data_IF_355600071659
#
_entry.id   IF_355600071659
#
_cell.length_a   1.000
_cell.length_b   1.000
_cell.length_c   1.000
_cell.angle_alpha   90.00
_cell.angle_beta   90.00
_cell.angle_gamma   90.00
#
_symmetry.space_group_name_H-M   'P 1'
#
loop_
_entity.id
_entity.type
_entity.pdbx_description
1 polymer ?
#
# COMPACT_ATOMS: atom_id res chain seq x y z
N UNK A 1 28.95 -9.14 -8.62
CA UNK A 1 28.90 -10.37 -7.98
C UNK A 1 28.17 -11.37 -8.95
N UNK A 2 28.72 -13.01 -8.74
CA UNK A 2 28.46 -13.88 -9.57
C UNK A 2 27.13 -14.34 -8.61
N UNK A 3 26.08 -14.84 -8.85
CA UNK A 3 24.92 -15.46 -8.25
C UNK A 3 25.11 -16.92 -8.18
N UNK A 4 25.32 -17.52 -6.87
CA UNK A 4 26.04 -19.22 -7.16
C UNK A 4 24.90 -20.03 -7.47
N UNK A 5 25.66 -21.22 -8.47
CA UNK A 5 25.29 -22.07 -9.19
C UNK A 5 24.24 -23.04 -8.81
N UNK A 6 22.90 -22.88 -9.11
CA UNK A 6 21.71 -24.29 -9.57
C UNK A 6 22.29 -24.89 -10.32
N UNK A 7 22.49 -26.09 -10.19
CA UNK A 7 22.81 -27.11 -11.14
C UNK A 7 21.94 -27.27 -12.14
N UNK A 8 20.53 -26.78 -12.33
CA UNK A 8 20.07 -26.41 -13.92
C UNK A 8 19.62 -25.18 -13.59
N UNK A 9 20.21 -24.09 -14.10
CA UNK A 9 19.79 -22.66 -14.12
C UNK A 9 18.56 -22.56 -15.10
N UNK A 10 17.63 -22.93 -14.74
CA UNK A 10 15.72 -22.31 -15.07
C UNK A 10 15.77 -21.11 -15.80
N UNK A 11 16.45 -20.79 -16.84
CA UNK A 11 16.65 -19.50 -17.36
C UNK A 11 14.70 -18.66 -17.08
N UNK A 12 15.25 -17.76 -15.93
CA UNK A 12 14.13 -17.26 -15.64
C UNK A 12 14.19 -16.08 -16.32
N UNK A 13 13.06 -15.49 -16.89
CA UNK A 13 13.24 -13.40 -17.23
C UNK A 13 13.85 -13.00 -16.47
N UNK A 14 14.16 -12.19 -16.30
CA UNK A 14 15.63 -11.11 -15.77
C UNK A 14 14.18 -10.49 -14.81
N UNK A 15 12.68 -10.00 -15.43
CA UNK A 15 12.18 -9.08 -14.72
C UNK A 15 11.61 -10.02 -13.61
N UNK A 16 11.18 -11.40 -13.64
CA UNK A 16 11.04 -12.45 -12.69
C UNK A 16 11.58 -12.56 -11.58
N UNK A 17 13.47 -12.25 -12.03
CA UNK A 17 14.49 -12.71 -10.87
C UNK A 17 14.41 -11.20 -10.47
N UNK A 18 14.20 -10.12 -10.96
CA UNK A 18 14.35 -9.18 -9.90
C UNK A 18 13.45 -9.02 -9.24
N UNK A 19 12.46 -9.42 -9.61
CA UNK A 19 10.81 -9.50 -8.71
C UNK A 19 11.09 -10.49 -7.39
N UNK A 20 11.48 -11.49 -7.61
CA UNK A 20 12.49 -12.47 -6.79
C UNK A 20 13.06 -11.90 -5.61
N UNK A 21 14.11 -11.20 -5.76
CA UNK A 21 15.06 -10.82 -5.63
C UNK A 21 14.63 -9.35 -4.29
N UNK A 22 13.76 -8.67 -5.11
CA UNK A 22 13.24 -7.42 -4.23
C UNK A 22 12.72 -7.82 -3.02
N UNK A 23 12.00 -8.88 -2.56
CA UNK A 23 12.04 -9.59 -1.15
C UNK A 23 12.73 -10.02 -0.60
N UNK A 24 14.18 -9.68 -0.85
CA UNK A 24 15.07 -9.67 0.47
C UNK A 24 15.18 -8.76 1.40
N UNK A 25 15.32 -7.79 0.81
CA UNK A 25 15.31 -6.36 1.60
C UNK A 25 14.13 -6.68 2.86
N UNK A 26 13.26 -7.22 2.51
CA UNK A 26 11.64 -7.21 2.94
C UNK A 26 11.41 -8.13 4.02
N UNK A 27 12.27 -9.61 3.73
CA UNK A 27 12.40 -11.25 4.39
C UNK A 27 13.46 -10.46 5.39
N UNK A 28 14.27 -10.02 5.55
CA UNK A 28 15.45 -9.73 6.31
C UNK A 28 14.69 -8.59 7.27
N UNK A 29 13.95 -7.87 7.04
CA UNK A 29 13.01 -6.61 7.95
C UNK A 29 12.63 -7.56 8.92
N UNK A 30 11.49 -8.15 8.51
CA UNK A 30 10.74 -8.71 9.13
C UNK A 30 11.73 -10.20 9.80
N UNK A 31 12.29 -10.57 9.72
CA UNK A 31 12.92 -11.66 10.27
C UNK A 31 13.81 -10.67 11.47
N UNK A 32 14.22 -10.05 11.39
CA UNK A 32 15.15 -9.04 12.61
C UNK A 32 13.85 -8.90 13.65
N UNK A 33 13.02 -8.18 13.03
CA UNK A 33 11.46 -7.52 13.57
C UNK A 33 11.35 -8.96 14.21
N UNK A 34 11.51 -10.19 13.84
CA UNK A 34 10.40 -11.58 15.06
C UNK A 34 11.96 -11.48 15.58
N UNK A 35 12.70 -12.09 15.63
CA UNK A 35 14.31 -12.43 16.51
C UNK A 35 14.19 -11.38 17.27
N UNK A 36 13.60 -9.78 17.36
CA UNK A 36 13.57 -8.81 18.03
C UNK A 36 12.67 -9.67 19.38
N UNK A 37 11.17 -9.76 18.61
CA UNK A 37 10.17 -10.08 19.46
C UNK A 37 10.13 -11.81 19.91
N UNK A 38 11.72 -12.40 19.42
CA UNK A 38 11.00 -13.65 20.28
C UNK A 38 12.32 -14.06 21.05
N UNK A 39 11.83 -14.78 22.33
CA UNK A 39 12.64 -15.66 23.90
C UNK A 39 13.03 -16.81 23.16
N UNK A 40 12.39 -17.36 22.12
CA UNK A 40 13.65 -18.76 21.73
C UNK A 40 13.37 -18.83 20.49
N UNK A 41 13.89 -19.84 19.96
CA UNK A 41 13.82 -20.00 18.77
C UNK A 41 12.92 -20.86 17.70
N UNK A 42 12.29 -21.44 18.91
CA UNK A 42 10.52 -21.75 18.15
C UNK A 42 9.98 -20.60 17.97
N UNK A 43 9.86 -20.25 19.16
CA UNK A 43 9.13 -18.90 18.63
C UNK A 43 8.99 -17.76 18.13
N UNK A 44 10.74 -17.76 17.28
CA UNK A 44 10.76 -16.64 16.10
C UNK A 44 10.01 -17.60 14.63
N UNK A 45 10.50 -19.44 14.83
CA UNK A 45 9.85 -20.10 14.02
C UNK A 45 7.83 -19.36 13.64
N UNK A 46 7.71 -19.57 15.06
CA UNK A 46 6.19 -19.49 15.22
C UNK A 46 5.82 -17.92 14.66
N UNK A 47 6.43 -16.61 15.34
CA UNK A 47 6.16 -15.13 14.78
C UNK A 47 6.61 -14.67 12.95
N UNK A 48 7.76 -15.50 12.45
CA UNK A 48 7.84 -15.71 11.13
C UNK A 48 6.84 -16.44 10.55
N UNK A 49 6.27 -17.86 10.71
CA UNK A 49 5.02 -19.08 10.45
C UNK A 49 3.47 -17.91 10.49
N UNK A 50 3.23 -17.33 11.48
CA UNK A 50 2.16 -16.02 11.65
C UNK A 50 1.99 -15.46 10.85
N UNK A 51 3.35 -14.61 10.21
CA UNK A 51 3.38 -13.62 9.32
C UNK A 51 3.29 -14.24 7.50
N UNK A 52 2.77 -15.41 7.38
CA UNK A 52 2.67 -16.41 6.41
C UNK A 52 3.85 -17.06 6.05
N UNK A 53 4.98 -16.45 5.96
CA UNK A 53 6.33 -17.60 6.10
C UNK A 53 6.62 -19.25 5.61
N UNK A 54 7.16 -19.97 5.28
CA UNK A 54 7.00 -21.24 4.96
C UNK A 54 8.48 -21.48 4.85
N UNK A 55 8.79 -22.07 6.11
CA UNK A 55 9.83 -22.82 6.61
C UNK A 55 10.17 -24.41 5.60
N UNK A 56 11.66 -24.55 4.70
CA UNK A 56 11.78 -25.98 4.28
C UNK A 56 12.26 -26.51 5.53
N UNK A 57 11.44 -28.03 5.89
CA UNK A 57 12.01 -28.95 6.73
C UNK A 57 13.38 -29.60 7.28
N UNK A 58 14.00 -29.39 6.06
CA UNK A 58 15.69 -29.91 6.31
C UNK A 58 16.74 -28.94 5.91
N UNK A 59 16.36 -27.55 6.25
CA UNK A 59 17.73 -26.69 6.28
C UNK A 59 17.32 -25.45 7.61
N UNK A 60 18.49 -25.15 7.75
CA UNK A 60 18.72 -24.24 8.39
C UNK A 60 18.21 -22.44 8.30
N UNK A 61 16.98 -21.88 8.73
CA UNK A 61 16.50 -20.85 8.36
C UNK A 61 16.31 -20.57 6.97
N UNK A 62 15.49 -21.63 6.19
CA UNK A 62 15.32 -21.34 4.66
C UNK A 62 13.94 -21.24 4.88
N UNK A 63 13.56 -19.44 4.41
CA UNK A 63 12.24 -19.42 4.34
C UNK A 63 12.16 -18.96 2.68
N UNK A 64 10.33 -19.33 2.59
CA UNK A 64 9.69 -19.08 1.06
C UNK A 64 8.86 -17.90 1.83
N UNK A 65 8.92 -17.24 1.08
CA UNK A 65 7.39 -15.75 1.11
C UNK A 65 5.97 -16.14 0.13
N UNK A 66 5.38 -16.28 0.60
CA UNK A 66 3.59 -16.79 0.15
C UNK A 66 3.57 -15.94 -0.83
N UNK A 67 3.79 -17.04 -2.34
CA UNK A 67 3.32 -16.70 -3.57
C UNK A 67 4.79 -16.66 -4.39
N UNK A 68 5.90 -16.68 -3.35
CA UNK A 68 7.32 -16.91 -4.41
C UNK A 68 7.96 -18.12 -4.63
N UNK A 69 8.76 -18.45 -5.51
CA UNK A 69 9.24 -19.59 -5.55
C UNK A 69 10.20 -19.90 -5.12
N UNK A 70 11.01 -19.29 -4.55
CA UNK A 70 12.30 -19.32 -4.11
C UNK A 70 12.79 -19.35 -2.69
N UNK A 71 13.41 -20.19 -1.83
CA UNK A 71 13.36 -20.21 -0.48
C UNK A 71 14.90 -19.13 -0.85
N UNK A 72 14.98 -18.50 0.68
CA UNK A 72 16.18 -17.61 1.35
C UNK A 72 16.63 -18.11 2.29
N UNK A 73 17.55 -18.44 2.34
CA UNK A 73 18.66 -18.35 3.30
C UNK A 73 18.90 -17.78 4.48
N UNK A 74 18.18 -17.13 5.65
CA UNK A 74 18.33 -16.08 6.54
C UNK A 74 20.35 -15.41 6.32
N UNK A 75 20.64 -16.36 6.80
CA UNK A 75 22.02 -16.75 7.38
C UNK A 75 22.97 -16.28 5.91
N UNK A 76 22.70 -15.99 5.05
CA UNK A 76 23.33 -15.64 3.42
C UNK A 76 22.52 -14.17 3.74
N UNK A 77 21.80 -13.84 4.22
CA UNK A 77 21.27 -12.06 4.09
C UNK A 77 21.64 -11.55 5.32
N UNK A 78 21.78 -12.10 6.50
CA UNK A 78 22.77 -11.47 7.99
C UNK A 78 23.35 -12.69 8.69
N UNK A 79 24.54 -12.18 9.00
CA UNK A 79 25.34 -12.86 9.80
C UNK A 79 24.41 -13.16 11.28
N UNK A 80 23.52 -12.11 11.69
CA UNK A 80 22.96 -12.09 12.98
C UNK A 80 22.07 -13.78 13.08
N UNK A 81 21.43 -14.02 11.62
CA UNK A 81 20.82 -15.65 11.33
C UNK A 81 21.64 -16.80 11.25
N UNK A 82 23.29 -16.85 11.93
CA UNK A 82 23.71 -17.83 11.80
C UNK A 82 23.15 -18.93 13.08
N UNK A 83 23.49 -20.06 12.80
CA UNK A 83 22.79 -20.85 14.04
C UNK A 83 23.22 -20.42 15.77
N UNK A 84 24.63 -19.96 15.73
CA UNK A 84 24.97 -19.77 16.72
C UNK A 84 24.71 -18.48 17.06
N UNK A 85 24.79 -17.66 16.53
CA UNK A 85 24.24 -16.00 16.77
C UNK A 85 22.73 -15.61 17.23
N UNK A 86 22.32 -16.66 16.63
CA UNK A 86 20.66 -16.74 16.75
C UNK A 86 20.36 -17.09 17.78
N UNK A 87 21.00 -18.36 18.06
CA UNK A 87 20.64 -18.56 19.52
C UNK A 87 20.89 -18.18 20.72
N UNK A 88 22.32 -16.99 21.00
CA UNK A 88 22.80 -16.41 21.73
C UNK A 88 22.10 -15.27 21.75
N UNK A 89 21.31 -14.56 19.99
CA UNK A 89 20.76 -13.66 20.60
C UNK A 89 18.83 -13.66 20.81
N UNK A 90 18.51 -14.96 20.87
CA UNK A 90 16.75 -15.00 21.20
C UNK A 90 17.43 -15.52 22.88
N UNK A 91 17.89 -16.11 22.49
CA UNK A 91 18.07 -17.17 24.77
C UNK A 91 18.67 -16.15 25.53
N UNK A 92 19.18 -15.06 24.96
CA UNK A 92 19.89 -13.95 26.06
C UNK A 92 18.83 -13.02 25.66
N UNK A 93 17.87 -12.68 25.64
CA UNK A 93 16.83 -11.72 25.42
C UNK A 93 16.81 -10.29 26.74
N UNK A 94 17.37 -10.53 27.33
CA UNK A 94 17.76 -9.71 28.47
C UNK A 94 18.82 -8.85 27.91
N UNK A 95 19.91 -8.96 26.96
CA UNK A 95 20.97 -8.26 26.70
C UNK A 95 20.36 -7.45 25.51
N UNK A 96 19.68 -7.75 24.70
CA UNK A 96 19.24 -6.98 23.47
C UNK A 96 18.05 -5.91 23.60
N UNK A 97 18.84 -4.84 23.44
CA UNK A 97 17.78 -3.58 23.34
C UNK A 97 17.32 -3.59 21.93
N UNK A 98 16.13 -3.40 21.73
CA UNK A 98 14.90 -3.57 20.44
C UNK A 98 15.73 -1.95 20.11
N UNK A 99 16.21 -2.01 18.46
CA UNK A 99 16.39 -1.45 17.69
C UNK A 99 15.21 -1.01 16.98
N UNK A 100 14.53 -0.20 17.14
CA UNK A 100 13.08 0.16 16.56
C UNK A 100 13.81 0.97 14.74
N UNK A 101 14.20 0.32 13.67
CA UNK A 101 13.42 0.78 12.72
C UNK A 101 13.20 1.58 11.83
N UNK A 102 12.15 2.89 12.68
CA UNK A 102 11.57 3.47 12.53
C UNK A 102 11.73 4.68 11.89
N UNK A 103 12.04 5.03 10.62
CA UNK A 103 11.88 6.64 10.31
C UNK A 103 11.28 7.71 11.09
N UNK A 104 12.00 8.70 11.05
CA UNK A 104 11.15 9.47 12.43
C UNK A 104 10.33 10.09 11.87
N UNK A 105 8.76 9.38 12.79
CA UNK A 105 7.61 9.52 12.79
C UNK A 105 7.06 10.79 12.62
N UNK A 106 7.93 11.71 13.20
CA UNK A 106 7.18 12.94 13.22
C UNK A 106 6.89 13.33 11.79
N UNK A 107 7.56 13.41 10.90
CA UNK A 107 7.30 13.41 9.32
C UNK A 107 6.12 13.07 8.71
N UNK A 108 5.29 11.65 9.10
CA UNK A 108 4.34 11.45 8.57
C UNK A 108 3.13 12.36 8.66
N UNK A 109 2.52 12.93 7.88
CA UNK A 109 1.41 13.48 7.34
C UNK A 109 -0.03 12.41 7.63
N UNK A 110 -0.78 12.71 8.90
CA UNK A 110 -1.66 11.66 8.99
C UNK A 110 -2.79 12.33 8.45
N UNK A 111 -3.18 11.41 7.28
CA UNK A 111 -4.33 11.02 7.32
C UNK A 111 -5.63 11.82 8.28
N UNK A 112 -6.08 12.84 7.93
CA UNK A 112 -7.89 12.85 8.17
C UNK A 112 -8.36 11.82 8.67
N UNK A 113 -8.51 10.93 9.59
CA UNK A 113 -9.23 9.93 9.49
C UNK A 113 -10.85 9.65 10.80
N UNK A 114 -11.37 9.81 10.06
CA UNK A 114 -12.99 9.52 10.97
C UNK A 114 -12.90 8.78 12.46
N UNK A 115 -13.57 8.55 13.73
CA UNK A 115 -13.03 8.11 14.69
C UNK A 115 -13.57 6.69 14.35
N UNK A 116 -14.84 6.33 13.44
CA UNK A 116 -14.18 5.20 13.13
C UNK A 116 -13.71 4.02 12.11
N UNK A 117 -12.93 5.04 11.23
CA UNK A 117 -12.20 4.57 10.43
C UNK A 117 -10.70 3.66 11.40
N UNK A 118 -10.34 5.04 12.93
CA UNK A 118 -9.55 4.94 13.19
C UNK A 118 -9.32 3.69 14.16
N UNK A 119 -11.08 3.42 14.38
CA UNK A 119 -10.76 1.78 15.55
C UNK A 119 -10.96 1.26 14.30
N UNK A 120 -11.40 1.06 12.96
CA UNK A 120 -11.45 -0.27 11.91
C UNK A 120 -9.57 -0.15 11.86
N UNK A 121 -9.11 0.78 11.20
CA UNK A 121 -7.65 0.40 10.95
C UNK A 121 -6.68 -0.29 12.66
N UNK A 122 -6.92 0.64 13.37
CA UNK A 122 -6.59 0.15 14.48
C UNK A 122 -6.83 -1.43 15.03
N UNK A 123 -8.18 -2.37 14.53
CA UNK A 123 -8.27 -3.28 14.43
C UNK A 123 -7.36 -4.12 13.75
N UNK A 124 -7.69 -3.59 12.86
CA UNK A 124 -6.33 -4.51 11.42
C UNK A 124 -5.25 -4.26 12.30
N UNK A 125 -4.24 -3.08 12.21
CA UNK A 125 -3.42 -3.35 13.03
C UNK A 125 -2.70 -4.20 14.18
N UNK A 126 -3.54 -4.32 14.97
CA UNK A 126 -3.76 -5.29 16.29
C UNK A 126 -3.56 -6.76 15.84
N UNK A 127 -4.58 -7.12 14.69
CA UNK A 127 -4.49 -8.59 14.03
C UNK A 127 -3.58 -9.36 13.37
N UNK A 128 -2.76 -7.57 12.89
CA UNK A 128 -1.57 -7.55 12.00
C UNK A 128 -1.85 -8.09 10.56
N UNK A 129 -3.45 -8.14 10.26
CA UNK A 129 -4.13 -8.33 8.65
C UNK A 129 -3.37 -7.62 8.35
N UNK A 130 -2.91 -6.63 8.00
CA UNK A 130 -2.02 -5.56 6.91
C UNK A 130 -0.68 -6.42 6.38
N UNK A 131 0.01 -7.04 7.53
CA UNK A 131 1.18 -7.66 7.34
C UNK A 131 1.07 -9.31 6.58
N UNK A 132 0.03 -9.59 7.36
CA UNK A 132 -0.28 -11.18 6.90
C UNK A 132 -0.83 -11.04 4.93
N UNK A 133 -1.79 -9.90 4.81
CA UNK A 133 -2.28 -9.91 3.56
C UNK A 133 -0.98 -8.80 2.57
N UNK A 134 0.04 -8.53 2.80
CA UNK A 134 0.88 -7.87 2.16
C UNK A 134 1.05 -9.03 0.86
N UNK A 135 1.30 -10.53 0.74
CA UNK A 135 1.58 -11.10 -0.19
C UNK A 135 0.20 -12.08 -0.96
N UNK A 136 -0.82 -11.58 -0.48
CA UNK A 136 -2.00 -11.44 -1.47
C UNK A 136 -2.38 -10.70 -2.74
N UNK A 137 -1.29 -11.59 -3.24
CA UNK A 137 -1.41 -10.89 -5.02
C UNK A 137 -3.18 -10.74 -5.59
N UNK A 138 -3.58 -9.40 -5.58
CA UNK A 138 -5.11 -9.18 -5.98
C UNK A 138 -5.25 -7.87 -5.82
N UNK A 139 -4.42 -7.60 -4.38
CA UNK A 139 -4.73 -5.81 -3.91
C UNK A 139 -4.81 -5.02 -4.99
N UNK A 140 -3.97 -4.59 -6.14
CA UNK A 140 -4.38 -3.90 -7.23
C UNK A 140 -5.37 -3.86 -7.69
N UNK A 141 -5.73 -5.20 -7.80
CA UNK A 141 -6.78 -5.49 -8.77
C UNK A 141 -8.20 -5.47 -7.75
N UNK A 142 -7.95 -5.40 -6.40
CA UNK A 142 -9.31 -4.98 -5.35
C UNK A 142 -9.28 -3.28 -5.28
N UNK A 143 -8.32 -2.97 -5.57
CA UNK A 143 -8.37 -1.33 -5.83
C UNK A 143 -9.12 -1.12 -7.11
N UNK A 144 -8.79 -1.50 -7.94
CA UNK A 144 -9.64 -1.58 -9.46
C UNK A 144 -11.14 -1.41 -9.03
N UNK A 145 -11.85 -2.72 -8.71
CA UNK A 145 -12.67 -3.22 -8.11
C UNK A 145 -13.56 -2.10 -7.29
N UNK A 146 -12.59 -1.77 -6.24
CA UNK A 146 -13.04 -0.79 -5.40
C UNK A 146 -13.43 0.30 -6.31
N UNK A 147 -12.62 1.17 -6.89
CA UNK A 147 -13.04 2.11 -7.40
C UNK A 147 -14.03 2.34 -8.66
N UNK A 148 -14.29 0.75 -9.45
CA UNK A 148 -15.40 0.43 -9.95
C UNK A 148 -16.51 0.51 -9.50
N UNK A 149 -16.56 0.13 -8.00
CA UNK A 149 -17.96 -0.31 -7.22
C UNK A 149 -17.92 1.05 -7.28
N UNK A 150 -17.40 1.66 -6.66
CA UNK A 150 -17.64 3.22 -6.09
C UNK A 150 -18.49 3.83 -7.60
N UNK A 151 -17.59 4.12 -8.49
CA UNK A 151 -18.54 4.76 -9.77
C UNK A 151 -19.76 4.02 -10.15
N UNK A 152 -20.11 2.89 -9.89
CA UNK A 152 -21.37 2.40 -10.37
C UNK A 152 -22.02 2.75 -9.30
N UNK A 153 -22.10 3.06 -8.14
CA UNK A 153 -22.22 3.33 -7.18
C UNK A 153 -22.99 4.73 -7.06
N UNK A 154 -22.18 5.73 -7.51
CA UNK A 154 -22.19 7.20 -7.90
C UNK A 154 -23.44 7.30 -9.16
N UNK A 155 -23.53 6.15 -10.29
CA UNK A 155 -24.10 6.54 -11.38
C UNK A 155 -25.36 5.83 -10.92
N UNK A 156 -25.72 5.01 -10.17
CA UNK A 156 -27.12 4.41 -9.75
C UNK A 156 -27.79 5.37 -8.91
N UNK A 157 -27.02 6.11 -8.11
CA UNK A 157 -27.56 7.30 -7.34
C UNK A 157 -27.97 7.95 -7.87
N UNK A 158 -27.01 8.51 -9.32
CA UNK A 158 -27.69 9.84 -10.09
C UNK A 158 -28.97 9.52 -10.76
N UNK A 159 -29.05 8.15 -11.12
CA UNK A 159 -30.29 7.86 -11.90
C UNK A 159 -31.45 7.94 -10.88
N UNK A 160 -31.46 7.60 -9.90
CA UNK A 160 -32.07 7.43 -8.51
C UNK A 160 -32.68 8.40 -7.98
N UNK A 161 -31.55 9.58 -7.99
CA UNK A 161 -31.88 11.03 -8.00
C UNK A 161 -33.07 12.00 -8.81
N UNK A 162 -32.72 11.47 -9.71
CA UNK A 162 -33.15 11.90 -10.84
C UNK A 162 -34.42 11.02 -11.91
N UNK A 163 -34.79 10.02 -10.81
CA UNK A 163 -35.78 9.30 -11.29
C UNK A 163 -35.98 8.84 -12.59
N UNK A 164 -34.80 8.54 -13.05
CA UNK A 164 -34.42 8.69 -14.85
C UNK A 164 -34.83 6.68 -14.69
N UNK A 165 -35.33 6.34 -15.48
CA UNK A 165 -36.22 5.08 -15.44
C UNK A 165 -36.27 4.61 -17.21
N UNK A 166 -35.65 5.35 -17.83
CA UNK A 166 -35.29 5.13 -19.26
C UNK A 166 -34.20 5.34 -19.87
N UNK A 167 -33.38 5.18 -21.10
CA UNK A 167 -32.39 5.79 -22.24
C UNK A 167 -33.02 6.87 -22.35
N UNK A 168 -34.08 7.40 -22.77
CA UNK A 168 -34.84 8.70 -23.42
C UNK A 168 -34.94 9.54 -22.26
N UNK A 169 -35.17 9.13 -20.85
CA UNK A 169 -35.21 9.99 -19.67
C UNK A 169 -33.56 10.78 -19.43
N UNK A 170 -32.37 9.55 -19.64
CA UNK A 170 -31.56 9.97 -19.72
C UNK A 170 -30.55 10.73 -20.61
N UNK A 171 -30.67 10.39 -22.21
CA UNK A 171 -30.53 11.38 -23.24
C UNK A 171 -31.07 13.01 -22.79
N UNK A 172 -32.99 13.06 -22.11
CA UNK A 172 -33.31 14.42 -22.13
C UNK A 172 -32.16 15.11 -20.89
N UNK A 173 -32.05 14.16 -19.20
CA UNK A 173 -31.71 14.83 -19.06
C UNK A 173 -30.07 15.16 -18.96
N UNK A 174 -29.29 14.55 -19.88
CA UNK A 174 -28.20 15.09 -20.62
C UNK A 174 -27.91 16.88 -20.85
N UNK A 175 -29.31 16.30 -21.72
CA UNK A 175 -29.11 17.92 -22.96
C UNK A 175 -29.42 19.11 -22.12
N UNK A 176 -30.52 18.88 -20.69
CA UNK A 176 -30.56 19.63 -19.99
C UNK A 176 -29.63 20.11 -19.29
N UNK A 177 -28.72 19.15 -18.75
CA UNK A 177 -27.04 19.17 -18.08
C UNK A 177 -26.40 20.57 -18.92
N UNK A 178 -26.19 20.03 -20.09
CA UNK A 178 -25.12 20.67 -21.12
C UNK A 178 -25.64 22.01 -21.29
N UNK A 179 -27.06 22.47 -21.54
CA UNK A 179 -27.64 23.53 -21.42
C UNK A 179 -27.13 24.14 -20.45
N UNK A 180 -27.33 23.84 -19.08
CA UNK A 180 -26.99 24.57 -17.58
C UNK A 180 -25.32 24.71 -17.84
N UNK A 181 -24.89 23.97 -18.37
CA UNK A 181 -23.27 24.31 -18.12
C UNK A 181 -22.57 25.43 -19.04
N UNK A 182 -23.73 25.34 -20.32
CA UNK A 182 -23.46 26.60 -21.25
C UNK A 182 -23.49 27.76 -21.16
N UNK A 183 -24.64 28.06 -20.14
CA UNK A 183 -25.43 29.03 -19.21
C UNK A 183 -24.30 29.71 -18.34
N UNK A 184 -23.82 28.81 -17.39
CA UNK A 184 -22.72 28.55 -16.77
C UNK A 184 -21.60 29.35 -17.24
N UNK A 185 -21.21 29.06 -18.16
CA UNK A 185 -19.48 29.28 -18.45
C UNK A 185 -20.03 30.64 -19.81
N UNK A 186 -21.19 30.86 -20.44
CA UNK A 186 -21.55 32.08 -21.12
C UNK A 186 -21.34 33.39 -19.39
N UNK A 187 -22.15 32.78 -18.29
CA UNK A 187 -22.66 34.04 -17.24
C UNK A 187 -20.52 34.09 -16.87
N UNK A 188 -19.99 33.25 -16.53
CA UNK A 188 -18.29 33.12 -16.03
C UNK A 188 -17.68 34.15 -17.22
N UNK A 189 -17.62 33.83 -18.77
CA UNK A 189 -17.44 34.90 -19.58
C UNK A 189 -17.51 36.41 -18.91
N UNK A 190 -18.74 36.14 -18.96
CA UNK A 190 -19.17 37.67 -18.44
C UNK A 190 -18.61 38.45 -17.13
N UNK A 191 -18.41 37.90 -16.33
CA UNK A 191 -17.69 37.97 -15.27
C UNK A 191 -16.23 38.47 -14.98
N UNK A 192 -15.65 37.26 -15.76
CA UNK A 192 -14.43 37.83 -16.51
C UNK A 192 -14.15 39.33 -17.18
N UNK A 193 -15.14 39.52 -18.19
CA UNK A 193 -15.30 40.73 -18.67
C UNK A 193 -15.56 42.10 -17.52
N UNK A 194 -16.49 41.70 -17.22
CA UNK A 194 -17.09 42.68 -16.28
C UNK A 194 -15.46 42.99 -15.07
N UNK A 195 -15.38 42.30 -14.81
CA UNK A 195 -13.86 42.29 -13.69
C UNK A 195 -12.80 42.73 -14.23
N UNK A 196 -12.28 42.98 -15.52
CA UNK A 196 -11.59 42.94 -16.50
C UNK A 196 -11.92 44.37 -16.41
N UNK A 197 -12.93 45.09 -16.72
CA UNK A 197 -13.50 46.24 -16.68
C UNK A 197 -13.15 47.39 -15.60
N UNK A 198 -13.56 47.03 -14.69
CA UNK A 198 -13.78 47.31 -12.99
C UNK A 198 -11.93 47.56 -13.05
N UNK A 199 -11.41 46.20 -13.18
CA UNK A 199 -10.06 46.44 -12.69
C UNK A 199 -8.95 48.08 -13.57
N UNK A 200 -9.71 47.98 -15.00
CA UNK A 200 -9.19 49.45 -15.70
C UNK A 200 -9.55 50.42 -15.44
N UNK A 201 -10.84 50.24 -14.68
CA UNK A 201 -11.70 51.81 -14.54
C UNK A 201 -10.32 51.93 -13.19
N UNK A 202 -10.02 51.30 -11.96
CA UNK A 202 -9.50 51.69 -10.99
C UNK A 202 -7.84 52.33 -10.89
N UNK A 203 -7.32 51.41 -12.06
CA UNK A 203 -6.22 52.48 -12.39
C UNK A 203 -5.98 53.15 -13.28
N UNK A 204 -7.04 54.24 -13.79
CA UNK A 204 -7.31 55.75 -13.88
C UNK A 204 -7.71 56.34 -13.20
N UNK A 205 -8.36 55.99 -11.66
CA UNK A 205 -8.80 56.88 -10.76
C UNK A 205 -7.68 57.37 -9.93
N UNK A 206 -6.66 56.45 -10.17
CA UNK A 206 -5.35 56.78 -9.25
C UNK A 206 -4.42 57.20 -9.85
N UNK A 207 -4.47 57.65 -10.96
CA UNK A 207 -3.62 58.77 -11.70
C UNK A 207 -4.65 60.43 -12.15
N UNK A 208 -5.62 61.16 -11.08
CA UNK A 208 -6.04 62.28 -11.59
C UNK A 208 -5.97 62.66 -9.78
#
# INVERSE_FOLDING_TARGET
>A
MPAECSRNPKNISRDKWEKEMSMKEIILRDAKMCAYAAGNVEHFKYLMKRLGYVFKKDAWMEVQAPGFRYYHKLAKLDEMFSEETLRHHVDMSWMAKPYFYSSDIRGLHRAKLSPFQKKFYAKLYRLRIVEQKRFVVGGAKYTEDLKRFHRLQDEYLLLVKNDIKSVVDLVDFISEQEEKIQQIEDRQKEIYRESSSRKRSIKNEEQY
#
